data_IF_167992882953
#
_entry.id   IF_167992882953
#
_cell.length_a   1.000
_cell.length_b   1.000
_cell.length_c   1.000
_cell.angle_alpha   90.00
_cell.angle_beta   90.00
_cell.angle_gamma   90.00
#
_symmetry.space_group_name_H-M   'P 1'
#
loop_
_entity.id
_entity.type
_entity.pdbx_description
1 polymer ?
#
# COMPACT_ATOMS: atom_id res chain seq x y z
N UNK A 1 34.57 -0.70 19.02
CA UNK A 1 33.25 -1.03 18.89
C UNK A 1 32.34 -0.29 18.95
N UNK A 2 31.39 0.32 18.19
CA UNK A 2 30.16 0.65 17.94
C UNK A 2 28.65 -0.09 18.40
N UNK A 3 28.30 0.17 19.42
CA UNK A 3 26.87 -0.63 19.77
C UNK A 3 26.18 -0.80 18.82
N UNK A 4 25.93 0.23 17.41
CA UNK A 4 24.87 -0.16 16.50
C UNK A 4 24.94 -1.32 15.58
N UNK A 5 26.34 -2.14 15.92
CA UNK A 5 26.87 -3.10 14.64
C UNK A 5 26.44 -4.12 15.55
N UNK A 6 26.37 -4.17 17.01
CA UNK A 6 26.14 -5.32 17.77
C UNK A 6 24.59 -5.85 17.27
N UNK A 7 24.63 -7.58 17.69
CA UNK A 7 23.36 -7.91 17.81
C UNK A 7 22.39 -7.59 18.87
N UNK A 8 21.24 -8.14 19.40
CA UNK A 8 20.59 -8.03 20.52
C UNK A 8 21.37 -8.95 21.41
N UNK A 9 21.64 -9.81 21.29
CA UNK A 9 22.16 -11.05 22.06
C UNK A 9 24.27 -10.30 22.36
N UNK A 10 24.69 -10.00 21.61
CA UNK A 10 26.12 -9.47 21.98
C UNK A 10 25.75 -8.25 22.93
N UNK A 11 24.67 -7.07 22.99
CA UNK A 11 24.05 -5.82 23.35
C UNK A 11 24.00 -6.81 24.85
N UNK A 12 23.17 -7.70 24.73
CA UNK A 12 22.78 -8.24 26.50
C UNK A 12 23.79 -8.79 27.04
N UNK A 13 25.16 -9.91 26.38
CA UNK A 13 26.30 -10.32 26.87
C UNK A 13 27.28 -9.27 27.13
N UNK A 14 27.29 -7.74 26.39
CA UNK A 14 27.83 -6.66 26.90
C UNK A 14 27.39 -6.07 27.92
N UNK A 15 25.90 -5.98 28.27
CA UNK A 15 25.51 -5.64 29.15
C UNK A 15 25.39 -5.86 30.48
N UNK A 16 25.60 -7.50 30.34
CA UNK A 16 25.85 -7.79 32.13
C UNK A 16 27.49 -7.68 32.54
N UNK A 17 28.28 -7.52 31.74
CA UNK A 17 29.72 -7.65 32.47
C UNK A 17 29.92 -5.99 32.35
N UNK A 18 29.14 -5.26 31.63
CA UNK A 18 29.85 -3.46 30.86
C UNK A 18 29.85 -2.76 32.57
N UNK A 19 30.34 -1.42 32.64
CA UNK A 19 30.42 -0.58 33.99
C UNK A 19 29.19 0.07 33.52
N UNK A 20 28.86 1.10 34.38
CA UNK A 20 27.69 1.63 33.97
C UNK A 20 27.30 2.52 33.03
N UNK A 21 28.64 3.29 33.02
CA UNK A 21 28.14 3.99 31.55
C UNK A 21 28.09 3.50 30.00
N UNK A 22 28.78 2.67 30.39
CA UNK A 22 28.51 1.30 28.93
C UNK A 22 27.33 1.09 29.01
N UNK A 23 26.54 0.34 29.85
CA UNK A 23 24.87 -0.07 30.35
C UNK A 23 24.03 0.82 30.11
N UNK A 24 24.55 2.24 30.17
CA UNK A 24 23.72 3.34 30.03
C UNK A 24 23.87 3.71 28.38
N UNK A 25 24.43 3.53 27.85
CA UNK A 25 24.78 3.38 26.19
C UNK A 25 23.58 2.37 25.70
N UNK A 26 24.12 1.65 25.76
CA UNK A 26 23.18 0.04 25.34
C UNK A 26 22.01 0.40 25.84
N UNK A 27 21.51 0.79 27.34
CA UNK A 27 19.98 0.98 27.06
C UNK A 27 19.14 1.92 26.17
N UNK A 28 20.06 3.16 25.71
CA UNK A 28 19.96 4.18 24.53
C UNK A 28 20.10 3.70 23.45
N UNK A 29 20.66 2.86 22.71
CA UNK A 29 21.05 1.82 21.97
C UNK A 29 19.87 1.26 21.22
N UNK A 30 19.51 -0.09 22.54
CA UNK A 30 17.79 -0.52 22.47
C UNK A 30 16.31 0.08 22.38
N UNK A 31 16.66 1.49 23.04
CA UNK A 31 15.80 2.23 22.71
C UNK A 31 15.54 2.67 21.61
N UNK A 32 16.68 3.07 21.14
CA UNK A 32 16.72 3.76 19.43
C UNK A 32 16.30 2.47 18.71
N UNK A 33 16.50 1.51 18.34
CA UNK A 33 16.17 0.33 18.26
C UNK A 33 14.62 0.06 17.88
N UNK A 34 14.41 0.23 19.19
CA UNK A 34 12.63 -0.06 19.63
C UNK A 34 11.81 0.94 18.52
N UNK A 35 12.10 2.14 18.74
CA UNK A 35 11.80 3.27 18.50
C UNK A 35 11.57 3.09 16.82
N UNK A 36 13.03 2.44 16.06
CA UNK A 36 12.87 2.47 14.56
C UNK A 36 11.63 1.13 14.22
N UNK A 37 11.77 0.09 15.12
CA UNK A 37 11.10 -0.79 14.85
C UNK A 37 9.38 -0.74 14.92
N UNK A 38 9.29 0.20 15.91
CA UNK A 38 7.99 0.67 16.43
C UNK A 38 7.28 2.13 15.01
N UNK A 39 8.42 2.48 14.26
CA UNK A 39 7.94 3.30 13.50
C UNK A 39 8.35 2.41 11.80
N UNK A 40 8.80 1.33 11.35
CA UNK A 40 8.64 0.77 10.62
C UNK A 40 7.60 0.08 10.84
N UNK A 41 7.28 -0.95 11.81
CA UNK A 41 5.26 -1.39 11.96
C UNK A 41 4.72 -0.41 11.94
N UNK A 42 4.94 0.52 12.26
CA UNK A 42 3.43 2.29 11.84
C UNK A 42 3.74 1.90 10.24
N UNK A 43 5.03 2.52 9.51
CA UNK A 43 4.98 2.61 8.32
C UNK A 43 4.03 1.58 7.38
N UNK A 44 4.42 0.43 7.89
CA UNK A 44 3.62 -0.69 7.20
C UNK A 44 2.11 -1.25 7.70
N UNK A 45 1.76 -0.72 8.71
CA UNK A 45 0.67 -1.00 8.83
C UNK A 45 -0.25 0.28 8.14
N UNK A 46 0.19 1.23 8.30
CA UNK A 46 -0.36 2.68 7.62
C UNK A 46 -0.19 2.15 5.69
N UNK A 47 0.43 1.61 5.40
CA UNK A 47 0.63 1.34 3.77
C UNK A 47 0.04 -0.18 4.00
N UNK A 48 -0.26 -1.40 4.63
CA UNK A 48 -1.51 -2.23 4.67
C UNK A 48 -2.65 -1.94 4.31
N UNK A 49 -3.29 -1.15 5.71
CA UNK A 49 -4.22 0.03 5.30
C UNK A 49 -4.83 0.53 3.98
N UNK A 50 -4.11 1.66 3.80
CA UNK A 50 -4.30 1.77 2.53
C UNK A 50 -4.53 1.38 1.26
N UNK A 51 -4.01 -0.01 1.59
CA UNK A 51 -4.27 -1.51 0.43
C UNK A 51 -5.49 -2.03 0.31
N UNK A 52 -5.01 -1.77 1.32
CA UNK A 52 -6.72 -3.25 1.77
C UNK A 52 -8.15 -1.75 1.25
N UNK A 53 -7.85 -0.42 1.65
CA UNK A 53 -8.95 0.09 1.35
C UNK A 53 -8.99 0.80 -0.16
N UNK A 54 -7.85 0.49 -0.68
CA UNK A 54 -7.64 1.05 -2.40
C UNK A 54 -8.38 -0.46 -3.21
N UNK A 55 -8.17 -2.07 -2.31
CA UNK A 55 -8.55 -3.04 -2.75
C UNK A 55 -10.46 -2.95 -2.49
N UNK A 56 -10.54 -2.75 -1.46
CA UNK A 56 -12.45 -2.65 -1.17
C UNK A 56 -13.09 -1.45 -2.01
N UNK A 57 -12.34 -0.33 -2.40
CA UNK A 57 -12.84 0.67 -3.75
C UNK A 57 -12.37 0.44 -5.03
N UNK A 58 -11.56 -0.54 -5.64
CA UNK A 58 -11.61 -1.46 -6.78
C UNK A 58 -12.64 -2.58 -6.74
N UNK A 59 -13.13 -3.35 -5.96
CA UNK A 59 -13.66 -4.36 -6.35
C UNK A 59 -15.25 -3.85 -6.34
N UNK A 60 -15.41 -2.74 -5.21
CA UNK A 60 -17.27 -1.94 -5.22
C UNK A 60 -17.34 -1.64 -6.63
N UNK A 61 -16.09 -0.59 -7.42
CA UNK A 61 -16.01 -0.46 -8.59
C UNK A 61 -16.20 -1.56 -9.73
N UNK A 62 -15.66 -2.38 -9.36
CA UNK A 62 -15.51 -3.83 -10.46
C UNK A 62 -17.01 -3.78 -10.40
N UNK A 63 -17.80 -4.31 -9.66
CA UNK A 63 -18.90 -5.20 -9.24
C UNK A 63 -19.96 -4.19 -9.78
N UNK A 64 -20.21 -2.41 -9.31
CA UNK A 64 -20.31 -1.65 -10.09
C UNK A 64 -20.51 -1.27 -12.12
N UNK A 65 -19.21 -1.87 -12.60
CA UNK A 65 -19.15 -2.04 -13.94
C UNK A 65 -19.89 -2.81 -14.48
N UNK A 66 -19.45 -4.56 -13.83
CA UNK A 66 -20.21 -5.52 -14.41
C UNK A 66 -21.42 -5.58 -14.11
N UNK A 67 -22.36 -4.44 -13.73
CA UNK A 67 -24.10 -4.52 -13.62
C UNK A 67 -23.72 -3.84 -14.45
N UNK A 68 -23.15 -2.42 -14.64
CA UNK A 68 -23.45 -1.41 -15.51
C UNK A 68 -23.24 -2.25 -17.21
N UNK A 69 -22.10 -3.01 -17.37
CA UNK A 69 -21.91 -3.42 -18.90
C UNK A 69 -22.56 -5.02 -18.68
N UNK A 70 -23.20 -5.75 -18.34
CA UNK A 70 -24.04 -6.68 -18.38
C UNK A 70 -22.61 -8.03 -18.64
N UNK A 71 -21.72 -7.72 -17.25
CA UNK A 71 -20.98 -8.51 -17.28
C UNK A 71 -19.61 -8.35 -18.46
N UNK A 72 -19.98 -7.67 -19.83
CA UNK A 72 -19.39 -7.53 -21.06
C UNK A 72 -17.83 -6.73 -20.64
N UNK A 73 -16.87 -6.53 -20.04
CA UNK A 73 -15.80 -6.11 -19.27
C UNK A 73 -14.67 -6.06 -20.52
N UNK A 74 -14.16 -7.12 -20.89
CA UNK A 74 -12.88 -7.20 -22.24
C UNK A 74 -13.84 -7.12 -23.29
N UNK A 75 -13.06 -6.22 -23.97
CA UNK A 75 -13.04 -6.06 -25.69
C UNK A 75 -12.68 -7.71 -26.44
N UNK A 76 -12.77 -7.58 -27.73
CA UNK A 76 -13.19 -9.25 -28.64
C UNK A 76 -11.17 -9.36 -28.07
N UNK A 77 -10.06 -8.18 -28.51
CA UNK A 77 -8.95 -8.81 -27.95
C UNK A 77 -9.02 -8.82 -27.10
N UNK A 78 -8.99 -8.39 -26.07
CA UNK A 78 -8.62 -8.58 -24.35
C UNK A 78 -8.86 -10.10 -23.78
N UNK A 79 -10.63 -10.64 -24.22
CA UNK A 79 -10.97 -11.92 -24.55
C UNK A 79 -10.02 -12.76 -25.04
N UNK A 80 -9.83 -12.41 -26.48
CA UNK A 80 -8.70 -13.74 -27.25
C UNK A 80 -6.92 -13.43 -26.38
N UNK A 81 -6.88 -12.90 -25.48
CA UNK A 81 -5.81 -12.71 -24.99
C UNK A 81 -6.23 -12.88 -23.37
N UNK A 82 -6.80 -13.67 -23.38
CA UNK A 82 -6.92 -13.94 -21.78
C UNK A 82 -6.69 -13.51 -20.77
N UNK A 83 -7.52 -12.31 -20.45
CA UNK A 83 -6.93 -11.60 -19.56
C UNK A 83 -8.12 -11.45 -18.63
N UNK A 84 -6.96 -11.27 -18.07
CA UNK A 84 -8.14 -11.54 -16.53
C UNK A 84 -8.74 -9.47 -15.87
N UNK A 85 -9.98 -9.89 -16.44
CA UNK A 85 -10.96 -8.31 -16.31
C UNK A 85 -10.14 -7.06 -14.85
N UNK A 86 -10.45 -7.87 -13.80
CA UNK A 86 -9.44 -7.39 -12.77
C UNK A 86 -8.04 -6.18 -12.75
N UNK A 87 -7.32 -6.94 -14.10
CA UNK A 87 -6.32 -6.09 -14.20
C UNK A 87 -6.39 -4.99 -14.58
N UNK A 88 -7.75 -4.66 -15.40
CA UNK A 88 -7.78 -3.21 -15.85
C UNK A 88 -7.75 -2.01 -14.92
N UNK A 89 -7.95 -2.67 -13.57
CA UNK A 89 -8.30 -1.83 -12.56
C UNK A 89 -6.43 -1.42 -12.15
N UNK A 90 -6.28 -2.50 -12.13
CA UNK A 90 -4.92 -2.45 -11.29
C UNK A 90 -3.56 -2.17 -11.97
N UNK A 91 -3.68 -2.78 -13.04
CA UNK A 91 -2.50 -1.99 -14.30
C UNK A 91 -2.83 -1.33 -15.38
N UNK A 92 -1.47 -0.59 -15.89
CA UNK A 92 -1.26 0.58 -16.59
C UNK A 92 -2.46 0.99 -17.45
N UNK A 93 -2.46 2.31 -17.85
CA UNK A 93 -3.90 2.55 -18.33
C UNK A 93 -3.76 2.31 -20.34
N UNK A 94 -2.63 2.17 -20.64
CA UNK A 94 -2.42 1.33 -22.09
C UNK A 94 -3.23 0.54 -22.40
N UNK A 95 -2.74 -0.44 -21.15
CA UNK A 95 -3.39 -2.16 -20.97
C UNK A 95 -5.02 -1.65 -20.86
N UNK A 96 -5.22 -0.95 -19.70
CA UNK A 96 -7.39 -0.92 -19.75
C UNK A 96 -7.55 0.15 -20.89
N UNK A 97 -6.59 0.35 -21.58
CA UNK A 97 -7.35 1.12 -22.78
C UNK A 97 -7.39 0.32 -23.85
N UNK A 98 -6.67 -0.38 -24.14
CA UNK A 98 -6.74 -1.66 -24.98
C UNK A 98 -7.46 -2.48 -24.92
N UNK A 99 -7.71 -2.94 -23.45
CA UNK A 99 -8.12 -4.05 -24.04
C UNK A 99 -9.76 -3.88 -22.79
N UNK A 100 -9.89 -2.86 -22.22
CA UNK A 100 -11.26 -2.36 -21.85
C UNK A 100 -12.71 -2.65 -23.10
N UNK A 101 -13.66 -3.05 -22.44
CA UNK A 101 -14.76 -2.94 -24.07
C UNK A 101 -15.12 -1.56 -23.97
N UNK A 102 -16.12 -1.51 -24.74
CA UNK A 102 -16.46 -0.49 -24.98
C UNK A 102 -17.71 0.40 -24.14
N UNK A 103 -18.12 -0.51 -23.43
CA UNK A 103 -18.95 -0.10 -22.16
C UNK A 103 -18.12 0.16 -20.91
N UNK A 104 -17.43 -0.60 -20.58
CA UNK A 104 -16.67 -0.26 -19.60
C UNK A 104 -15.71 1.21 -19.97
N UNK A 105 -15.32 1.08 -20.82
CA UNK A 105 -14.80 3.03 -21.66
C UNK A 105 -15.77 3.56 -20.72
N UNK A 106 -17.02 3.79 -21.36
CA UNK A 106 -18.24 4.64 -20.99
C UNK A 106 -18.40 4.81 -19.80
N UNK A 107 -18.59 3.21 -19.04
CA UNK A 107 -18.35 3.31 -17.17
C UNK A 107 -17.50 4.36 -17.04
N UNK A 108 -16.24 4.10 -17.20
CA UNK A 108 -15.08 4.89 -16.29
C UNK A 108 -14.73 6.17 -17.12
N UNK A 109 -15.78 6.73 -17.90
CA UNK A 109 -15.38 8.38 -18.37
C UNK A 109 -16.84 9.34 -17.50
N UNK A 110 -17.13 8.44 -17.27
CA UNK A 110 -18.28 8.70 -15.97
C UNK A 110 -18.15 8.53 -14.11
N UNK A 111 -17.58 7.16 -13.91
CA UNK A 111 -16.92 6.92 -12.55
C UNK A 111 -15.47 6.44 -13.20
N UNK A 112 -14.11 7.27 -12.95
CA UNK A 112 -12.80 7.11 -13.41
C UNK A 112 -12.35 5.46 -12.79
N UNK A 113 -11.47 5.19 -12.86
CA UNK A 113 -11.05 4.41 -12.56
C UNK A 113 -9.52 5.21 -11.76
N UNK A 114 -9.37 4.58 -10.62
CA UNK A 114 -8.30 5.26 -9.64
C UNK A 114 -7.26 4.15 -9.49
N UNK A 115 -6.14 4.44 -9.88
CA UNK A 115 -4.56 3.77 -9.75
C UNK A 115 -4.32 3.71 -8.29
N UNK A 116 -3.66 2.79 -7.59
CA UNK A 116 -3.20 2.44 -6.56
C UNK A 116 -2.25 4.00 -5.87
N UNK A 117 -1.78 4.29 -6.55
CA UNK A 117 -0.81 5.24 -6.37
C UNK A 117 -1.91 7.18 -6.06
N UNK A 118 -2.60 7.39 -6.69
CA UNK A 118 -3.48 8.09 -6.94
C UNK A 118 -4.29 8.00 -5.47
N UNK A 119 -4.97 6.71 -5.38
CA UNK A 119 -6.05 6.96 -4.16
C UNK A 119 -5.49 7.35 -2.72
N UNK A 120 -4.13 6.79 -3.21
CA UNK A 120 -3.25 6.83 -1.79
C UNK A 120 -3.10 8.56 -1.68
N UNK A 121 -2.45 8.99 -2.74
CA UNK A 121 -2.66 10.64 -2.64
C UNK A 121 -3.62 11.24 -2.04
N UNK A 122 -5.19 10.81 -2.33
CA UNK A 122 -6.52 11.03 -2.02
C UNK A 122 -6.31 10.65 -0.69
N UNK A 123 -6.49 9.74 -0.17
CA UNK A 123 -6.44 9.56 1.69
C UNK A 123 -5.69 10.20 2.21
N UNK A 124 -4.39 10.72 1.74
CA UNK A 124 -2.85 11.77 2.12
C UNK A 124 -3.93 13.19 2.57
N UNK A 125 -4.48 13.60 1.15
CA UNK A 125 -5.20 14.82 1.06
C UNK A 125 -6.32 14.86 2.06
N UNK A 126 -7.74 14.20 2.25
CA UNK A 126 -8.66 13.80 2.53
C UNK A 126 -8.05 14.25 4.57
N UNK A 127 -6.73 12.94 4.65
CA UNK A 127 -6.81 13.72 5.94
C UNK A 127 -5.89 14.41 6.26
N UNK A 128 -5.01 15.73 5.81
CA UNK A 128 -4.74 16.81 5.74
C UNK A 128 -5.82 17.88 5.91
N UNK A 129 -6.99 17.39 5.38
CA UNK A 129 -8.56 18.61 5.53
C UNK A 129 -9.22 18.35 6.84
N UNK A 130 -8.76 17.13 7.14
CA UNK A 130 -9.94 16.60 8.43
C UNK A 130 -8.68 17.14 9.28
N UNK A 131 -7.32 17.72 9.75
CA UNK A 131 -6.34 17.71 10.02
C UNK A 131 -6.67 19.63 10.58
N UNK A 132 -7.41 19.75 9.16
CA UNK A 132 -7.43 21.63 8.83
C UNK A 132 -8.88 22.47 9.80
N UNK A 133 -9.83 21.30 9.82
CA UNK A 133 -10.52 21.77 9.65
C UNK A 133 -11.00 21.43 11.65
#
# INVERSE_FOLDING_TARGET
MKLRDLTDDELCELYGTADEATQTAIRIECDRRDMLDRKAAYVKARRDAAIAQWQEHTEAQIAAAERACNGYLLSKAGRAAGINPYDLWTGPLSRAARYASEELREFWERQPRITRTQFVDLLAAARRAERAA
#
